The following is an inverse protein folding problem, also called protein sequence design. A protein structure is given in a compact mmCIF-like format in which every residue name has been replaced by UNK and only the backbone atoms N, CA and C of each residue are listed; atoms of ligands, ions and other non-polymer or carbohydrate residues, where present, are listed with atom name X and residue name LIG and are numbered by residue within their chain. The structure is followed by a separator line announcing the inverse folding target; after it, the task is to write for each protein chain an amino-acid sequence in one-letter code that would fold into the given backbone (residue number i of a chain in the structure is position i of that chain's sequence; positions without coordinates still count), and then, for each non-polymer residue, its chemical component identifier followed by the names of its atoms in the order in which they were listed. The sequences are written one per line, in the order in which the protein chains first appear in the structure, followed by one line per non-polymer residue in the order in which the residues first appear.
data_IF_529501720448
#
_entry.id   IF_529501720448
#
_cell.length_a   1.000
_cell.length_b   1.000
_cell.length_c   1.000
_cell.angle_alpha   90.00
_cell.angle_beta   90.00
_cell.angle_gamma   90.00
#
_symmetry.space_group_name_H-M   'P 1'
#
loop_
_entity.id
_entity.type
_entity.pdbx_description
1 polymer ?
#
# COMPACT_ATOMS: atom_id res chain seq x y z
N UNK A 1 28.82 -33.90 20.39
CA UNK A 1 27.42 -33.94 21.08
C UNK A 1 27.15 -32.69 20.43
N UNK A 2 26.09 -32.77 19.72
CA UNK A 2 25.19 -32.14 19.11
C UNK A 2 23.85 -31.69 19.83
N UNK A 3 23.67 -30.61 20.12
CA UNK A 3 22.48 -29.95 21.03
C UNK A 3 21.55 -29.98 20.13
N UNK A 4 19.96 -31.08 21.22
CA UNK A 4 18.81 -30.85 20.62
C UNK A 4 18.17 -29.77 20.75
N UNK A 5 17.86 -28.92 19.82
CA UNK A 5 17.56 -27.47 20.24
C UNK A 5 16.04 -28.14 19.98
N UNK A 6 14.75 -28.54 21.52
CA UNK A 6 13.39 -28.66 21.48
C UNK A 6 12.72 -27.41 21.21
N UNK A 7 11.97 -27.08 20.48
CA UNK A 7 11.11 -25.89 19.36
C UNK A 7 10.45 -26.17 20.46
N UNK A 8 9.49 -25.00 21.31
CA UNK A 8 8.05 -25.10 21.84
C UNK A 8 6.96 -25.14 21.04
N UNK A 9 6.23 -26.06 21.34
CA UNK A 9 4.86 -25.92 20.44
C UNK A 9 3.88 -24.94 21.33
N UNK A 10 3.48 -23.76 20.68
CA UNK A 10 2.54 -23.14 21.26
C UNK A 10 1.04 -23.79 21.06
N UNK A 11 0.41 -24.70 21.67
CA UNK A 11 -0.96 -25.37 21.60
C UNK A 11 -1.78 -24.50 21.99
N UNK A 12 -1.96 -23.74 22.39
CA UNK A 12 -2.35 -22.15 22.66
C UNK A 12 -3.61 -21.83 21.87
N UNK A 13 -3.38 -22.22 20.48
CA UNK A 13 -4.03 -21.86 19.11
C UNK A 13 -5.25 -22.66 18.99
N UNK A 14 -4.89 -23.78 19.73
CA UNK A 14 -5.79 -24.92 19.00
C UNK A 14 -7.04 -25.17 20.36
N UNK A 15 -6.84 -24.73 21.83
CA UNK A 15 -7.44 -24.91 23.04
C UNK A 15 -8.24 -23.69 23.03
N UNK A 16 -8.90 -22.91 22.11
CA UNK A 16 -9.95 -21.96 22.57
C UNK A 16 -11.02 -21.76 22.14
N UNK A 17 -11.87 -22.69 22.29
CA UNK A 17 -13.53 -22.16 22.86
C UNK A 17 -14.30 -23.58 23.26
N UNK A 18 -14.02 -23.62 24.21
CA UNK A 18 -15.33 -24.25 25.78
C UNK A 18 -15.65 -23.08 26.31
N UNK A 19 -16.86 -22.23 26.53
CA UNK A 19 -16.45 -21.35 27.30
C UNK A 19 -16.69 -21.44 28.86
N UNK A 20 -16.12 -20.16 29.97
CA UNK A 20 -17.56 -19.51 30.85
C UNK A 20 -17.15 -18.49 31.02
N UNK A 21 -18.42 -17.10 31.19
CA UNK A 21 -18.80 -16.37 32.04
C UNK A 21 -17.36 -14.83 31.51
N UNK A 22 -18.27 -13.89 32.03
CA UNK A 22 -17.62 -12.37 31.73
C UNK A 22 -18.88 -11.71 30.89
N UNK A 23 -19.59 -11.36 31.61
CA UNK A 23 -21.04 -10.24 31.59
C UNK A 23 -20.66 -9.05 30.65
N UNK A 24 -21.54 -8.23 30.18
CA UNK A 24 -22.24 -6.77 29.66
C UNK A 24 -21.18 -6.38 28.84
N UNK A 25 -21.89 -5.16 27.89
CA UNK A 25 -23.25 -5.07 27.18
C UNK A 25 -22.68 -3.75 26.53
N UNK A 26 -23.28 -3.70 24.92
CA UNK A 26 -24.44 -3.23 24.19
C UNK A 26 -25.00 -3.68 22.96
N UNK A 27 -25.76 -3.37 22.96
CA UNK A 27 -26.99 -3.58 21.92
C UNK A 27 -26.93 -2.35 20.41
N UNK A 28 -26.50 -2.58 19.20
CA UNK A 28 -27.55 -1.70 18.63
C UNK A 28 -28.07 -2.68 17.41
N UNK A 29 -29.45 -2.74 17.03
CA UNK A 29 -29.97 -3.03 16.34
C UNK A 29 -29.90 -2.39 15.40
N UNK A 30 -30.19 -2.96 13.84
CA UNK A 30 -30.67 -2.65 12.86
C UNK A 30 -31.60 -3.67 11.73
N UNK A 31 -32.38 -4.00 11.97
CA UNK A 31 -33.15 -4.60 10.73
C UNK A 31 -33.59 -4.13 9.56
N UNK A 32 -33.26 -4.53 8.37
CA UNK A 32 -34.39 -5.66 8.22
C UNK A 32 -34.13 -6.24 6.79
N UNK A 33 -34.67 -7.91 7.03
CA UNK A 33 -35.13 -8.74 5.66
C UNK A 33 -34.38 -8.96 4.10
N UNK A 34 -34.30 -9.49 3.74
CA UNK A 34 -35.06 -11.03 3.45
C UNK A 34 -35.07 -11.81 2.29
N UNK A 35 -34.46 -12.17 2.24
CA UNK A 35 -34.57 -13.33 0.74
C UNK A 35 -34.34 -14.41 0.40
N UNK A 36 -35.60 -15.54 0.52
CA UNK A 36 -36.09 -16.43 -0.65
C UNK A 36 -35.04 -17.61 -0.75
N UNK A 37 -35.56 -18.77 0.08
CA UNK A 37 -36.20 -19.75 -1.19
C UNK A 37 -35.72 -21.08 -0.75
N UNK A 38 -36.40 -21.65 0.97
CA UNK A 38 -36.69 -23.18 1.23
C UNK A 38 -38.22 -23.64 1.11
N UNK A 39 -39.03 -23.22 0.22
CA UNK A 39 -39.97 -23.89 -0.03
C UNK A 39 -39.85 -25.42 0.19
N UNK A 40 -40.48 -25.88 1.72
CA UNK A 40 -40.73 -27.26 2.01
C UNK A 40 -42.33 -27.37 2.31
N UNK A 41 -42.43 -27.41 1.02
CA UNK A 41 -44.38 -27.86 1.17
C UNK A 41 -44.29 -29.44 0.78
N UNK A 42 -44.48 -30.18 1.90
CA UNK A 42 -45.87 -30.78 1.32
C UNK A 42 -46.09 -31.94 2.79
N UNK A 43 -46.37 -31.92 3.63
CA UNK A 43 -46.97 -32.87 4.59
C UNK A 43 -48.30 -32.38 4.68
N UNK A 44 -49.30 -32.72 4.16
CA UNK A 44 -50.61 -32.78 4.88
C UNK A 44 -51.23 -33.47 3.80
N UNK A 45 -51.42 -35.23 3.88
CA UNK A 45 -52.30 -36.01 3.77
C UNK A 45 -52.88 -37.12 4.89
N UNK A 46 -53.45 -36.49 5.60
CA UNK A 46 -53.89 -37.32 6.47
C UNK A 46 -55.53 -37.90 5.72
N UNK A 47 -55.85 -39.36 5.60
CA UNK A 47 -56.47 -40.10 5.97
C UNK A 47 -56.39 -41.48 6.08
N UNK A 48 -56.50 -42.00 7.27
CA UNK A 48 -56.58 -42.71 7.93
C UNK A 48 -57.68 -43.93 7.07
N UNK A 49 -56.94 -44.99 6.60
CA UNK A 49 -57.91 -46.20 6.20
C UNK A 49 -57.43 -47.38 6.71
N UNK A 50 -57.37 -48.57 7.29
CA UNK A 50 -56.96 -49.79 7.48
C UNK A 50 -55.83 -50.51 7.35
N UNK A 51 -54.68 -51.38 8.07
CA UNK A 51 -55.19 -52.56 8.25
C UNK A 51 -54.18 -52.36 9.78
N UNK A 52 -54.79 -53.15 10.77
CA UNK A 52 -53.89 -53.95 11.96
C UNK A 52 -53.44 -55.55 10.78
N UNK A 53 -52.36 -55.39 10.31
CA UNK A 53 -51.89 -56.65 9.80
C UNK A 53 -50.40 -56.67 10.14
N UNK A 54 -49.96 -57.31 11.45
CA UNK A 54 -48.50 -58.22 11.48
C UNK A 54 -48.16 -58.61 10.16
N UNK A 55 -47.84 -58.27 9.31
CA UNK A 55 -46.98 -58.75 8.10
C UNK A 55 -45.52 -59.23 8.65
N UNK A 56 -45.29 -60.37 9.04
CA UNK A 56 -43.98 -60.77 9.21
C UNK A 56 -43.99 -61.29 7.49
N UNK A 57 -43.18 -60.30 6.87
CA UNK A 57 -42.82 -60.42 5.69
C UNK A 57 -41.52 -61.45 5.82
N UNK A 58 -41.51 -63.05 5.55
CA UNK A 58 -40.82 -63.59 5.48
C UNK A 58 -39.81 -63.36 4.06
N UNK A 59 -38.63 -62.34 4.11
CA UNK A 59 -37.92 -62.75 3.05
C UNK A 59 -37.72 -63.78 2.72
N UNK A 60 -37.45 -64.14 1.17
CA UNK A 60 -36.65 -65.25 0.47
C UNK A 60 -35.07 -64.87 0.55
N UNK A 61 -34.94 -65.96 0.96
CA UNK A 61 -32.98 -66.16 0.35
C UNK A 61 -32.46 -64.98 -1.03
N UNK A 62 -33.67 -65.40 -1.77
CA UNK A 62 -33.04 -64.25 -2.58
C UNK A 62 -33.67 -62.88 -3.22
N UNK A 63 -34.58 -62.35 -2.28
CA UNK A 63 -34.57 -61.30 -1.85
C UNK A 63 -33.70 -60.11 -0.92
N UNK A 64 -33.34 -61.03 -0.33
CA UNK A 64 -32.15 -60.98 0.90
C UNK A 64 -30.89 -59.90 0.17
N UNK A 65 -30.78 -61.46 -1.33
CA UNK A 65 -29.51 -61.43 -2.03
C UNK A 65 -29.50 -59.58 -3.06
N UNK A 66 -31.15 -59.07 -3.28
CA UNK A 66 -31.35 -58.40 -3.88
C UNK A 66 -31.38 -56.95 -3.15
N UNK A 67 -31.74 -57.14 -2.06
CA UNK A 67 -31.91 -56.16 -1.03
C UNK A 67 -29.95 -55.90 -0.95
N UNK A 68 -28.99 -56.51 -0.48
CA UNK A 68 -27.88 -56.47 -0.17
C UNK A 68 -26.96 -56.22 -1.37
N UNK A 69 -27.05 -56.38 -2.70
CA UNK A 69 -26.64 -55.95 -4.05
C UNK A 69 -26.59 -54.94 -4.48
N UNK A 70 -28.33 -54.38 -4.07
CA UNK A 70 -28.54 -52.95 -4.03
C UNK A 70 -28.00 -52.21 -2.80
N UNK A 71 -27.84 -52.62 -1.28
CA UNK A 71 -27.34 -51.60 -0.46
C UNK A 71 -25.28 -51.37 -1.30
N UNK A 72 -24.70 -52.36 -1.62
CA UNK A 72 -23.46 -52.74 -2.28
C UNK A 72 -23.34 -51.89 -3.32
N UNK A 73 -24.43 -51.80 -3.97
CA UNK A 73 -24.10 -50.94 -5.32
C UNK A 73 -24.07 -49.29 -5.06
N UNK A 74 -25.19 -49.16 -3.98
CA UNK A 74 -25.46 -48.30 -3.10
C UNK A 74 -24.35 -47.19 -2.07
N UNK A 75 -23.41 -48.01 -1.19
CA UNK A 75 -22.28 -48.07 -1.12
C UNK A 75 -21.51 -47.43 -1.46
N UNK A 76 -21.12 -48.46 -2.58
CA UNK A 76 -19.79 -48.24 -4.01
C UNK A 76 -19.71 -47.06 -4.69
N UNK A 77 -21.15 -46.46 -4.47
CA UNK A 77 -21.60 -45.11 -5.26
C UNK A 77 -20.89 -43.74 -4.30
N UNK A 78 -21.92 -44.04 -3.39
CA UNK A 78 -21.33 -42.88 -1.64
C UNK A 78 -19.52 -42.95 -1.94
N UNK A 79 -19.01 -44.15 -1.88
CA UNK A 79 -17.84 -44.08 -1.48
C UNK A 79 -17.07 -43.28 -2.60
N UNK A 80 -17.71 -43.92 -3.87
CA UNK A 80 -17.09 -43.03 -5.09
C UNK A 80 -17.28 -41.73 -4.83
N UNK A 81 -18.26 -40.99 -4.81
CA UNK A 81 -18.77 -39.86 -4.46
C UNK A 81 -17.95 -39.46 -3.54
N UNK A 82 -17.68 -39.81 -2.72
CA UNK A 82 -16.84 -39.18 -1.58
C UNK A 82 -14.72 -39.25 -1.64
N UNK A 83 -14.78 -39.62 -2.38
CA UNK A 83 -13.46 -39.90 -3.14
C UNK A 83 -13.54 -38.38 -4.42
N UNK A 84 -14.63 -38.76 -5.03
CA UNK A 84 -14.26 -37.86 -6.26
C UNK A 84 -14.59 -36.02 -5.48
N UNK A 85 -15.45 -35.79 -4.35
CA UNK A 85 -15.56 -35.05 -3.96
C UNK A 85 -13.90 -34.50 -3.15
N UNK A 86 -13.72 -35.44 -2.67
CA UNK A 86 -11.88 -35.16 -2.12
C UNK A 86 -10.94 -34.83 -2.92
N UNK A 87 -10.97 -35.57 -3.73
CA UNK A 87 -9.83 -35.54 -5.02
C UNK A 87 -10.20 -34.13 -5.40
N UNK A 88 -11.47 -33.32 -6.02
CA UNK A 88 -11.73 -32.03 -6.15
C UNK A 88 -11.44 -31.19 -5.12
N UNK A 89 -11.40 -31.38 -4.34
CA UNK A 89 -11.14 -30.75 -3.13
C UNK A 89 -9.78 -30.18 -2.84
N UNK A 90 -8.88 -31.72 -2.85
CA UNK A 90 -7.41 -31.72 -2.77
C UNK A 90 -7.08 -30.97 -3.92
N UNK A 91 -7.32 -31.26 -5.38
CA UNK A 91 -7.34 -30.28 -6.56
C UNK A 91 -7.21 -28.89 -6.56
N UNK A 92 -8.00 -28.28 -6.42
CA UNK A 92 -8.65 -27.00 -5.54
C UNK A 92 -7.90 -26.30 -5.09
N UNK A 93 -6.92 -27.12 -3.57
CA UNK A 93 -6.10 -26.50 -2.96
C UNK A 93 -4.52 -26.66 -3.31
N UNK A 94 -4.64 -27.30 -4.02
CA UNK A 94 -3.49 -27.80 -4.66
C UNK A 94 -3.04 -26.57 -5.64
N UNK A 95 -4.06 -26.36 -6.47
CA UNK A 95 -3.99 -25.42 -7.87
C UNK A 95 -3.81 -24.11 -7.02
N UNK A 96 -4.56 -23.50 -6.00
CA UNK A 96 -4.65 -22.55 -5.32
C UNK A 96 -3.59 -22.22 -5.01
N UNK A 97 -2.49 -23.06 -4.41
CA UNK A 97 -1.16 -22.64 -3.84
C UNK A 97 -0.36 -22.46 -4.63
N UNK A 98 -0.42 -23.50 -6.00
CA UNK A 98 0.48 -23.31 -6.92
C UNK A 98 0.39 -21.41 -7.68
N UNK A 99 -0.63 -20.97 -7.84
CA UNK A 99 -1.33 -20.21 -8.31
C UNK A 99 -0.83 -18.99 -7.49
N UNK A 100 -0.53 -18.86 -6.24
CA UNK A 100 -0.28 -17.63 -5.44
C UNK A 100 1.12 -18.00 -5.39
N UNK A 101 1.67 -18.75 -5.20
CA UNK A 101 3.48 -18.92 -5.15
C UNK A 101 3.50 -18.47 -6.77
N UNK A 102 3.17 -18.24 -8.01
CA UNK A 102 3.62 -17.78 -9.31
C UNK A 102 2.91 -16.16 -8.79
N UNK A 103 1.75 -16.20 -8.71
CA UNK A 103 1.60 -14.54 -7.93
C UNK A 103 2.54 -13.67 -7.08
N UNK A 104 2.87 -14.67 -5.86
CA UNK A 104 3.75 -14.10 -5.35
C UNK A 104 5.39 -14.02 -6.22
N UNK A 105 5.71 -14.47 -6.43
CA UNK A 105 6.85 -14.93 -7.60
C UNK A 105 6.77 -13.20 -8.70
N UNK A 106 5.94 -13.64 -9.34
CA UNK A 106 5.54 -12.71 -10.34
C UNK A 106 5.42 -11.18 -9.72
N UNK A 107 5.13 -11.10 -8.70
CA UNK A 107 5.25 -9.66 -7.77
C UNK A 107 6.34 -9.13 -7.58
N UNK A 108 7.16 -10.45 -6.42
CA UNK A 108 8.63 -9.99 -6.68
C UNK A 108 9.62 -9.62 -7.79
N UNK A 109 9.18 -10.35 -9.13
CA UNK A 109 10.24 -9.79 -10.01
C UNK A 109 9.48 -8.90 -10.39
N UNK A 110 8.03 -8.31 -10.74
CA UNK A 110 7.99 -6.74 -10.94
C UNK A 110 8.35 -5.73 -9.98
N UNK A 111 8.52 -6.06 -9.23
CA UNK A 111 9.15 -5.13 -7.96
C UNK A 111 10.64 -4.94 -8.50
N UNK A 112 11.36 -5.75 -8.10
CA UNK A 112 12.35 -5.80 -8.52
C UNK A 112 12.96 -5.09 -10.13
N UNK A 113 12.25 -5.23 -10.68
CA UNK A 113 11.93 -4.91 -12.32
C UNK A 113 11.86 -3.16 -11.93
N UNK A 114 11.01 -2.67 -11.48
CA UNK A 114 10.25 -1.18 -11.24
C UNK A 114 11.54 -0.88 -10.45
N UNK A 115 12.24 -1.77 -9.42
CA UNK A 115 13.35 -0.89 -8.55
C UNK A 115 14.67 -0.76 -9.65
N UNK A 116 14.76 -1.82 -10.20
CA UNK A 116 15.82 -1.55 -11.56
C UNK A 116 15.69 -0.22 -11.99
N UNK A 117 14.38 0.23 -13.02
CA UNK A 117 13.97 1.02 -13.95
C UNK A 117 14.53 2.46 -13.03
N UNK A 118 13.78 2.56 -12.07
CA UNK A 118 13.90 3.72 -11.15
C UNK A 118 15.63 4.26 -10.55
N UNK A 119 16.10 2.94 -10.07
CA UNK A 119 17.68 3.29 -10.03
C UNK A 119 18.52 3.41 -11.49
N UNK A 120 17.83 3.14 -12.47
CA UNK A 120 18.57 3.55 -14.27
C UNK A 120 18.47 5.01 -14.16
N UNK A 121 16.79 5.51 -14.27
CA UNK A 121 16.51 6.61 -13.75
C UNK A 121 17.00 7.71 -13.07
N UNK A 122 16.91 7.30 -12.09
CA UNK A 122 17.72 7.94 -11.01
C UNK A 122 19.37 8.73 -11.35
N UNK A 123 19.79 7.33 -11.92
CA UNK A 123 21.40 7.71 -12.19
C UNK A 123 21.93 8.75 -13.55
N UNK A 124 20.38 8.69 -14.57
CA UNK A 124 20.39 9.35 -15.71
C UNK A 124 20.27 10.72 -14.84
N UNK A 125 19.01 11.37 -14.06
CA UNK A 125 18.74 12.42 -13.43
C UNK A 125 19.86 13.06 -12.48
N UNK A 126 20.45 12.41 -12.36
CA UNK A 126 21.73 12.43 -11.34
C UNK A 126 22.92 12.88 -12.46
N UNK A 127 22.90 12.23 -13.66
CA UNK A 127 23.70 12.61 -14.64
C UNK A 127 23.73 13.97 -15.36
N UNK A 128 22.34 14.62 -15.22
CA UNK A 128 21.73 15.72 -15.61
C UNK A 128 21.77 16.74 -14.48
N UNK A 129 21.86 16.71 -13.33
CA UNK A 129 22.39 17.60 -11.88
C UNK A 129 23.72 18.06 -11.92
N UNK A 130 24.68 16.64 -11.92
CA UNK A 130 26.27 17.28 -12.06
C UNK A 130 26.61 17.89 -13.52
N UNK A 131 25.99 17.48 -14.41
CA UNK A 131 25.59 18.32 -15.77
C UNK A 131 25.44 20.14 -15.81
N UNK A 132 24.43 20.29 -14.62
CA UNK A 132 24.11 21.74 -14.11
C UNK A 132 25.17 21.95 -12.87
N UNK A 133 26.11 21.20 -12.39
CA UNK A 133 26.65 21.39 -11.48
C UNK A 133 25.46 21.60 -10.37
N UNK A 134 25.04 21.10 -9.94
CA UNK A 134 23.89 20.96 -8.32
C UNK A 134 24.13 19.57 -7.77
N UNK A 135 24.76 19.73 -6.91
CA UNK A 135 25.02 18.52 -6.01
C UNK A 135 23.87 18.17 -5.19
N UNK A 136 22.47 16.94 -5.77
CA UNK A 136 21.33 16.98 -5.25
C UNK A 136 21.79 15.66 -4.30
N UNK A 137 21.27 15.36 -3.49
CA UNK A 137 21.09 13.94 -2.44
C UNK A 137 20.32 13.14 -2.86
N UNK A 138 20.84 12.08 -2.43
CA UNK A 138 20.05 11.08 -2.86
C UNK A 138 18.51 10.67 -2.58
N UNK A 139 18.02 11.75 -1.50
CA UNK A 139 16.57 11.86 -1.00
C UNK A 139 15.58 12.56 -2.39
N UNK A 140 16.32 13.68 -2.46
CA UNK A 140 15.84 14.61 -3.39
C UNK A 140 16.13 14.34 -4.28
N UNK A 141 16.20 13.50 -5.26
CA UNK A 141 16.52 12.06 -6.37
C UNK A 141 15.09 11.38 -6.59
N UNK A 142 14.87 11.20 -5.19
CA UNK A 142 13.61 10.04 -5.23
C UNK A 142 12.26 10.66 -5.28
N UNK A 143 12.25 11.81 -4.59
CA UNK A 143 11.03 13.18 -5.35
C UNK A 143 10.97 13.61 -6.54
N UNK A 144 12.13 13.54 -7.44
CA UNK A 144 12.29 13.87 -8.99
C UNK A 144 12.12 12.41 -9.88
N UNK A 145 12.19 11.02 -9.31
CA UNK A 145 12.37 10.02 -10.45
C UNK A 145 10.94 9.68 -9.89
N UNK A 146 9.91 9.57 -11.05
CA UNK A 146 8.75 8.96 -11.01
C UNK A 146 8.90 7.55 -11.94
N UNK A 147 8.08 6.77 -11.84
CA UNK A 147 8.06 5.61 -13.08
C UNK A 147 7.96 5.64 -14.30
N UNK A 148 7.31 7.45 -14.58
CA UNK A 148 7.61 7.97 -16.12
C UNK A 148 8.71 8.52 -16.19
N UNK A 149 9.31 7.88 -17.40
CA UNK A 149 10.57 8.64 -18.19
C UNK A 149 10.40 10.24 -18.41
N UNK A 150 9.59 10.20 -19.26
CA UNK A 150 9.38 11.74 -19.68
C UNK A 150 8.91 12.80 -18.52
N UNK A 151 8.19 11.88 -17.90
CA UNK A 151 7.78 12.77 -16.33
C UNK A 151 9.41 12.94 -15.29
N UNK A 152 10.11 12.08 -15.33
CA UNK A 152 11.15 12.40 -14.55
C UNK A 152 12.05 13.28 -15.14
N UNK A 153 12.47 13.23 -16.39
CA UNK A 153 13.03 14.34 -17.48
C UNK A 153 12.36 15.82 -16.81
N UNK A 154 11.20 16.02 -17.29
CA UNK A 154 10.72 17.41 -16.78
C UNK A 154 10.79 17.88 -15.83
N UNK A 155 10.87 16.96 -14.43
CA UNK A 155 10.85 17.24 -12.92
C UNK A 155 12.00 17.96 -13.14
N UNK A 156 13.22 16.96 -13.77
CA UNK A 156 14.53 17.54 -13.84
C UNK A 156 15.07 19.13 -14.37
N UNK A 157 14.52 18.64 -15.19
CA UNK A 157 14.72 20.11 -16.51
C UNK A 157 14.08 21.39 -15.37
N UNK A 158 12.58 21.31 -14.43
CA UNK A 158 12.11 21.94 -13.60
C UNK A 158 12.61 22.18 -12.42
N UNK A 159 13.59 21.59 -11.77
CA UNK A 159 14.41 21.53 -10.55
C UNK A 159 15.41 22.27 -10.78
N UNK A 160 16.19 22.07 -11.60
CA UNK A 160 17.48 23.12 -12.30
C UNK A 160 16.76 24.36 -12.56
N UNK A 161 15.92 25.03 -13.59
CA UNK A 161 15.42 25.73 -13.83
C UNK A 161 14.93 26.72 -12.52
N UNK A 162 14.53 26.41 -11.23
CA UNK A 162 14.35 26.38 -10.35
C UNK A 162 15.19 27.35 -9.68
N UNK A 163 16.05 26.65 -9.12
CA UNK A 163 17.14 26.41 -8.31
C UNK A 163 18.32 28.09 -9.32
N UNK A 164 18.26 27.61 -10.40
CA UNK A 164 18.97 29.19 -11.59
C UNK A 164 18.17 30.23 -10.48
N UNK A 165 16.98 30.40 -11.10
CA UNK A 165 15.41 31.26 -10.74
C UNK A 165 16.04 31.95 -9.27
N UNK A 166 16.28 31.05 -8.13
CA UNK A 166 16.26 31.24 -6.54
C UNK A 166 17.43 32.11 -6.82
N UNK A 167 19.14 31.45 -7.32
CA UNK A 167 20.13 32.04 -7.34
C UNK A 167 20.25 33.15 -7.94
N UNK A 168 19.94 33.42 -9.01
CA UNK A 168 19.46 34.65 -9.50
C UNK A 168 18.96 35.86 -8.22
N UNK A 169 17.42 35.67 -8.10
CA UNK A 169 16.65 36.18 -7.15
C UNK A 169 17.36 36.37 -6.17
N UNK A 170 18.30 35.39 -5.00
CA UNK A 170 19.85 36.25 -4.59
C UNK A 170 20.27 36.53 -4.19
N UNK A 171 21.13 36.48 -5.64
CA UNK A 171 21.84 37.52 -6.37
C UNK A 171 21.97 38.86 -6.24
N UNK A 172 20.38 38.90 -7.08
CA UNK A 172 19.39 40.45 -6.80
C UNK A 172 19.43 40.78 -5.88
N UNK A 173 19.23 40.27 -4.39
CA UNK A 173 18.87 40.56 -3.33
C UNK A 173 20.00 40.86 -2.61
N UNK A 174 21.14 40.45 -2.87
CA UNK A 174 22.85 40.83 -2.30
C UNK A 174 23.13 41.94 -3.03
N UNK A 175 23.00 42.53 -4.55
CA UNK A 175 22.95 43.19 -5.15
C UNK A 175 22.57 44.37 -4.92
N UNK A 176 21.54 44.34 -4.80
CA UNK A 176 19.97 45.23 -4.15
C UNK A 176 21.03 45.99 -2.53
N UNK A 177 21.69 45.56 -1.91
CA UNK A 177 22.75 45.98 -1.01
C UNK A 177 22.21 46.87 0.26
N UNK A 178 21.29 46.55 1.35
CA UNK A 178 20.92 47.32 2.10
C UNK A 178 22.44 47.90 3.18
N UNK A 179 22.81 49.07 2.75
CA UNK A 179 22.96 50.10 3.41
C UNK A 179 22.61 49.59 4.74
N UNK A 180 23.71 49.56 6.24
CA UNK A 180 23.46 49.44 7.40
C UNK A 180 23.18 50.78 7.91
N UNK A 181 22.50 50.73 8.80
CA UNK A 181 21.51 51.95 9.37
C UNK A 181 21.64 51.98 10.76
N UNK A 182 22.72 53.14 11.24
CA UNK A 182 22.68 53.20 13.02
C UNK A 182 21.75 54.23 13.16
N UNK A 183 20.89 53.86 14.28
CA UNK A 183 19.95 54.67 15.02
C UNK A 183 19.08 55.08 13.90
N UNK A 184 18.59 54.50 13.27
CA UNK A 184 17.32 54.87 12.30
C UNK A 184 17.83 55.96 11.20
N UNK A 185 19.21 56.51 10.92
CA UNK A 185 19.86 57.29 9.86
C UNK A 185 20.77 56.31 9.17
N UNK A 186 20.78 56.78 7.90
CA UNK A 186 21.50 55.60 6.69
C UNK A 186 23.45 56.21 7.16
N UNK A 187 23.81 54.99 7.45
CA UNK A 187 25.00 55.34 7.73
C UNK A 187 25.94 55.87 6.62
N UNK A 188 26.51 56.97 6.18
CA UNK A 188 27.44 57.30 5.43
C UNK A 188 28.37 56.05 4.77
N UNK A 189 28.54 55.60 3.48
CA UNK A 189 29.73 54.91 3.45
C UNK A 189 30.56 55.63 3.28
N UNK A 190 32.08 55.19 3.69
CA UNK A 190 33.58 55.79 3.80
C UNK A 190 33.30 56.67 2.06
N UNK A 191 33.38 56.10 1.16
CA UNK A 191 33.13 56.61 -0.49
C UNK A 191 32.21 57.80 -0.27
N UNK A 192 31.01 58.09 0.31
CA UNK A 192 30.09 59.34 0.51
C UNK A 192 30.92 60.39 1.33
N UNK A 193 31.16 60.09 2.24
CA UNK A 193 31.83 60.77 2.92
C UNK A 193 32.81 61.57 2.53
N UNK A 194 34.28 61.08 1.93
CA UNK A 194 34.72 61.76 1.28
C UNK A 194 34.35 62.59 -0.42
N UNK A 195 33.56 62.29 -0.61
CA UNK A 195 32.77 62.97 -1.72
C UNK A 195 32.41 63.95 -1.57
N UNK A 196 31.57 64.01 0.06
CA UNK A 196 31.21 65.62 0.73
C UNK A 196 32.02 66.40 1.00
N UNK A 197 32.85 65.74 1.97
CA UNK A 197 34.12 66.58 1.97
C UNK A 197 34.89 66.98 0.96
N UNK A 198 35.24 66.76 0.03
CA UNK A 198 35.79 67.14 -1.22
C UNK A 198 34.79 68.03 -1.91
N UNK A 199 33.08 68.09 -1.81
CA UNK A 199 32.25 69.23 -2.53
C UNK A 199 32.49 70.02 -1.67
N UNK A 200 32.65 69.69 -0.17
CA UNK A 200 32.71 71.23 0.61
C UNK A 200 33.68 71.93 0.30
N UNK A 201 34.99 71.43 0.58
CA UNK A 201 36.55 71.99 -0.04
C UNK A 201 36.27 72.80 -1.33
N UNK A 202 35.42 72.18 -2.72
CA UNK A 202 34.89 73.24 -3.92
C UNK A 202 34.12 74.84 -3.44
N UNK A 203 33.59 74.33 -2.74
CA UNK A 203 32.91 75.50 -2.02
C UNK A 203 33.48 76.76 -1.34
N UNK A 204 34.42 76.05 -0.65
CA UNK A 204 35.02 77.10 0.18
C UNK A 204 36.05 77.75 -0.98
N UNK A 205 35.98 77.85 -2.48
CA UNK A 205 36.79 78.89 -3.23
C UNK A 205 35.43 80.33 -3.33
N UNK A 206 36.35 81.04 -1.86
CA UNK A 206 35.59 82.55 -1.83
C UNK A 206 35.32 82.94 -3.45
N UNK A 207 33.85 83.05 -2.86
CA UNK A 207 33.58 84.12 -4.28
C UNK A 207 33.57 85.82 -3.65
N UNK A 208 34.60 86.01 -5.29
CA UNK A 208 34.81 87.63 -4.93
C UNK A 208 34.12 88.44 -4.80
N UNK A 209 33.05 88.53 -5.10
CA UNK A 209 31.77 89.44 -5.25
C UNK A 209 30.39 89.08 -3.95
N UNK A 210 30.78 88.54 -3.09
CA UNK A 210 30.17 88.44 -1.97
C UNK A 210 30.26 89.55 -0.79
N UNK A 211 31.22 89.84 -0.93
CA UNK A 211 31.50 91.43 -0.11
C UNK A 211 30.60 92.33 -0.80
N UNK A 212 29.74 93.47 -0.71
CA UNK A 212 29.72 94.46 -0.64
C UNK A 212 27.98 94.71 0.28
#
# INVERSE_FOLDING_TARGET
MIPKILMPMNLQFFAEDTGADGSQENQQNNESQSDNDANAQDSENGQDSSDESSDRHTYTDEEVNDIVKKRLARAEKEKQAAVDEAAKLAKMNADQKKDYELEKAQKERDELKSQLATYEMGKQARSMFEDAKLTVTEDDLQHVVTPEAESTEANVKWLIAHDQAVAEGVRQELLKGNTPKTHGSKVETPGAAFAKQRNQQGQVVNDPWKQK
#
